data_IF_531026189357
#
_entry.id   IF_531026189357
#
_cell.length_a   1.000
_cell.length_b   1.000
_cell.length_c   1.000
_cell.angle_alpha   90.00
_cell.angle_beta   90.00
_cell.angle_gamma   90.00
#
_symmetry.space_group_name_H-M   'P 1'
#
loop_
_entity.id
_entity.type
_entity.pdbx_description
1 polymer ?
#
# COMPACT_ATOMS: atom_id res chain seq x y z
N UNK A 1 23.18 21.50 5.78
CA UNK A 1 22.37 20.87 6.23
C UNK A 1 20.77 20.49 5.82
N UNK A 2 20.35 21.13 4.72
CA UNK A 2 18.93 21.48 4.59
C UNK A 2 17.72 20.84 3.97
N UNK A 3 18.15 19.59 3.13
CA UNK A 3 17.29 18.55 2.06
C UNK A 3 17.15 17.61 3.24
N UNK A 4 17.50 17.17 4.50
CA UNK A 4 17.12 15.52 5.01
C UNK A 4 15.86 16.37 5.89
N UNK A 5 15.69 17.68 6.69
CA UNK A 5 14.91 18.54 7.64
C UNK A 5 13.82 18.76 6.73
N UNK A 6 14.05 19.12 5.46
CA UNK A 6 12.52 19.13 4.48
C UNK A 6 11.67 17.63 4.23
N UNK A 7 12.60 16.75 4.29
CA UNK A 7 11.93 15.36 3.80
C UNK A 7 11.48 15.09 5.00
N UNK A 8 11.82 14.98 6.30
CA UNK A 8 10.99 14.76 7.53
C UNK A 8 9.80 15.31 7.79
N UNK A 9 9.80 17.13 7.74
CA UNK A 9 8.62 17.46 7.68
C UNK A 9 7.25 17.37 6.90
N UNK A 10 7.84 16.46 5.33
CA UNK A 10 6.96 15.86 4.50
C UNK A 10 6.06 14.91 5.29
N UNK A 11 6.91 14.19 5.87
CA UNK A 11 6.32 12.76 6.90
C UNK A 11 5.65 12.56 8.07
N UNK A 12 5.91 13.59 8.55
CA UNK A 12 5.33 14.03 9.78
C UNK A 12 3.79 14.81 9.73
N UNK A 13 3.31 15.37 8.72
CA UNK A 13 2.57 16.28 8.18
C UNK A 13 1.48 15.11 7.10
N UNK A 14 1.90 13.98 6.84
CA UNK A 14 1.47 13.34 5.94
C UNK A 14 0.28 12.73 6.75
N UNK A 15 -1.32 12.66 6.11
CA UNK A 15 -2.13 11.10 6.81
C UNK A 15 -1.35 9.72 6.61
N UNK A 16 -1.45 9.39 7.57
CA UNK A 16 -1.41 7.74 7.89
C UNK A 16 -1.90 6.46 6.76
N UNK A 17 -2.01 7.36 5.55
CA UNK A 17 -2.78 6.61 4.27
C UNK A 17 -1.73 4.78 4.04
N UNK A 18 -2.86 3.96 4.27
CA UNK A 18 -2.09 2.41 3.54
C UNK A 18 -2.14 2.52 2.31
N UNK A 19 -1.48 1.59 1.63
CA UNK A 19 -1.51 1.64 0.19
C UNK A 19 -1.26 0.28 -0.22
N UNK A 20 -1.98 -0.15 -1.31
CA UNK A 20 -1.99 -1.46 -1.76
C UNK A 20 -2.42 -1.20 -3.44
N UNK A 21 -1.36 -2.45 -3.99
CA UNK A 21 -0.63 -2.42 -5.43
C UNK A 21 -1.56 -3.29 -5.91
N UNK A 22 -2.30 -2.94 -6.96
CA UNK A 22 -2.51 -4.25 -7.91
C UNK A 22 -1.89 -4.05 -8.78
N UNK A 23 -0.76 -5.35 -9.02
CA UNK A 23 0.10 -6.12 -10.10
C UNK A 23 -0.61 -5.50 -11.83
N UNK A 24 0.34 -5.10 -12.63
CA UNK A 24 -0.02 -5.82 -14.20
C UNK A 24 -1.61 -4.73 -14.20
N UNK A 25 -1.98 -3.99 -13.79
CA UNK A 25 -3.20 -2.56 -13.83
C UNK A 25 -3.08 -1.64 -13.93
N UNK A 26 -3.50 -1.08 -14.85
CA UNK A 26 -3.11 0.88 -14.70
C UNK A 26 -4.80 1.29 -14.45
N UNK A 27 -4.18 2.42 -14.63
CA UNK A 27 -5.88 3.36 -13.96
C UNK A 27 -7.02 3.28 -14.57
N UNK A 28 -7.16 2.90 -15.41
CA UNK A 28 -8.49 2.44 -16.76
C UNK A 28 -9.24 1.35 -16.28
N UNK A 29 -8.48 -0.14 -16.07
CA UNK A 29 -9.34 -0.97 -15.49
C UNK A 29 -8.83 -1.00 -14.30
N UNK A 30 -8.26 -0.39 -13.61
CA UNK A 30 -7.64 -1.39 -11.97
C UNK A 30 -9.95 -1.00 -11.36
N UNK A 31 -10.73 -0.33 -11.78
CA UNK A 31 -12.02 -0.37 -10.79
C UNK A 31 -12.40 -2.08 -11.60
N UNK A 32 -11.90 -2.30 -12.46
CA UNK A 32 -12.74 -3.71 -13.17
C UNK A 32 -12.21 -4.73 -12.83
N UNK A 33 -10.95 -4.60 -11.87
CA UNK A 33 -10.10 -5.65 -11.57
C UNK A 33 -11.20 -6.30 -10.39
N UNK A 34 -11.19 -7.62 -10.83
CA UNK A 34 -12.00 -8.84 -9.41
C UNK A 34 -10.96 -8.92 -8.34
N UNK A 35 -9.61 -8.26 -8.64
CA UNK A 35 -9.46 -8.44 -7.39
C UNK A 35 -9.14 -7.00 -6.64
N UNK A 36 -9.63 -6.40 -6.87
CA UNK A 36 -9.81 -5.12 -6.20
C UNK A 36 -10.72 -5.15 -5.10
N UNK A 37 -11.64 -6.05 -5.00
CA UNK A 37 -12.26 -6.33 -3.88
C UNK A 37 -11.34 -6.71 -2.39
N UNK A 38 -10.86 -7.60 -3.01
CA UNK A 38 -9.71 -8.45 -2.28
C UNK A 38 -8.41 -7.57 -1.33
N UNK A 39 -7.83 -6.68 -2.23
CA UNK A 39 -7.32 -5.40 -2.06
C UNK A 39 -7.63 -4.89 -0.78
N UNK A 40 -9.08 -4.18 -1.11
CA UNK A 40 -10.13 -2.93 -0.13
C UNK A 40 -10.36 -3.29 0.75
N UNK A 41 -11.06 -4.92 1.36
CA UNK A 41 -11.57 -5.90 2.63
C UNK A 41 -10.16 -4.89 3.51
N UNK A 42 -9.23 -5.62 4.02
CA UNK A 42 -8.38 -5.18 4.80
C UNK A 42 -8.02 -3.58 5.30
N UNK A 43 -8.71 -2.77 4.20
CA UNK A 43 -8.56 -1.53 4.68
C UNK A 43 -9.67 -0.86 5.12
N UNK A 44 -10.98 -1.66 4.58
CA UNK A 44 -12.10 -1.67 5.42
C UNK A 44 -12.65 -1.71 6.85
N UNK A 45 -12.45 -3.47 6.90
CA UNK A 45 -12.57 -4.28 8.07
C UNK A 45 -11.14 -3.51 8.88
N UNK A 46 -10.18 -2.39 8.75
CA UNK A 46 -9.56 -2.04 10.04
C UNK A 46 -8.40 -3.13 9.91
N UNK A 47 -7.83 -3.98 8.93
CA UNK A 47 -6.93 -4.80 9.65
C UNK A 47 -5.88 -4.43 9.15
N UNK A 48 -4.66 -4.15 10.24
CA UNK A 48 -3.42 -3.34 10.15
C UNK A 48 -2.21 -4.28 10.20
N UNK A 49 -2.32 -5.64 10.40
CA UNK A 49 -1.34 -6.58 9.75
C UNK A 49 -1.20 -6.59 8.46
N UNK A 50 -0.14 -5.96 7.95
CA UNK A 50 0.94 -6.34 6.52
C UNK A 50 2.02 -7.20 6.73
N UNK A 51 1.64 -8.00 5.90
CA UNK A 51 2.62 -8.90 5.56
C UNK A 51 4.07 -8.59 5.38
N UNK A 52 5.53 -9.06 6.25
CA UNK A 52 6.64 -8.25 5.58
C UNK A 52 7.33 -8.65 4.13
N UNK A 53 8.22 -7.58 3.52
CA UNK A 53 8.11 -8.69 2.63
C UNK A 53 8.44 -10.21 2.38
N UNK A 54 9.68 -10.51 3.21
CA UNK A 54 10.05 -12.24 3.79
C UNK A 54 8.33 -13.03 3.34
N UNK A 55 7.81 -12.67 4.51
CA UNK A 55 6.32 -13.25 4.47
C UNK A 55 5.97 -13.62 2.95
N UNK A 56 5.57 -12.31 2.22
CA UNK A 56 5.43 -12.24 1.10
C UNK A 56 6.12 -13.02 -0.09
N UNK A 57 7.50 -13.00 -0.31
CA UNK A 57 8.08 -13.88 -0.88
C UNK A 57 8.25 -15.54 -0.58
N UNK A 58 8.04 -16.11 0.82
CA UNK A 58 7.96 -17.36 1.00
C UNK A 58 7.02 -17.85 0.86
N UNK A 59 5.84 -17.41 0.29
CA UNK A 59 4.82 -17.79 0.24
C UNK A 59 4.38 -18.01 -2.03
N UNK A 60 5.44 -17.63 -2.23
CA UNK A 60 5.40 -17.70 -4.06
C UNK A 60 6.60 -18.85 -4.36
N UNK A 61 7.18 -19.74 -3.19
CA UNK A 61 7.56 -20.40 -3.60
C UNK A 61 7.45 -22.25 -2.92
#
# INVERSE_FOLDING_TARGET
>A
GGRLKIKKRMRENLSQSRLAILPNRTHYDVFFAPELTAAALPFLDGQTKVKSWDEVVGEAE
#
